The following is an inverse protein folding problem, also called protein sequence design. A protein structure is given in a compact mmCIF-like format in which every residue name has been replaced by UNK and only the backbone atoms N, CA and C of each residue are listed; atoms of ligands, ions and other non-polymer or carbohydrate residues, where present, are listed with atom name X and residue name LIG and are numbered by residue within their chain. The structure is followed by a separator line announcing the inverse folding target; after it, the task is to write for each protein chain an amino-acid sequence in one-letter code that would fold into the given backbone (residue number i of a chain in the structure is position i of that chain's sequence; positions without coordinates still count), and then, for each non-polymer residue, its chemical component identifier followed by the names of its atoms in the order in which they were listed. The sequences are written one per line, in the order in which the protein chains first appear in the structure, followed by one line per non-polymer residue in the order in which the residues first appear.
data_IF_042706125038
#
_entry.id   IF_042706125038
#
_cell.length_a   1.000
_cell.length_b   1.000
_cell.length_c   1.000
_cell.angle_alpha   90.00
_cell.angle_beta   90.00
_cell.angle_gamma   90.00
#
_symmetry.space_group_name_H-M   'P 1'
#
loop_
_entity.id
_entity.type
_entity.pdbx_description
1 polymer ?
#
# COMPACT_ATOMS: atom_id res chain seq x y z
N UNK A 1 -3.91 1.34 10.49
CA UNK A 1 -3.68 0.52 8.99
C UNK A 1 -5.19 0.44 8.48
N UNK A 2 -5.99 0.63 7.90
CA UNK A 2 -7.51 0.43 7.72
C UNK A 2 -8.17 1.19 8.82
N UNK A 3 -9.63 1.21 8.35
CA UNK A 3 -10.38 1.80 9.58
C UNK A 3 -11.15 0.71 11.10
N UNK A 4 -10.84 -0.65 10.65
CA UNK A 4 -10.65 -1.55 11.71
C UNK A 4 -9.46 -2.09 12.13
N UNK A 5 -8.37 -1.57 11.24
CA UNK A 5 -7.02 -2.04 12.23
C UNK A 5 -6.28 -3.34 11.91
N UNK A 6 -7.28 -4.23 11.10
CA UNK A 6 -7.13 -5.90 10.67
C UNK A 6 -5.29 -5.57 9.99
N UNK A 7 -4.66 -4.28 9.73
CA UNK A 7 -3.50 -4.46 8.64
C UNK A 7 -2.72 -4.01 9.66
N UNK A 8 -1.13 -5.20 9.27
CA UNK A 8 -0.25 -5.01 10.38
C UNK A 8 0.72 -4.31 9.87
N UNK A 9 0.86 -3.96 8.32
CA UNK A 9 1.49 -2.76 7.95
C UNK A 9 1.04 -2.44 6.53
N UNK A 10 2.08 -0.90 6.01
CA UNK A 10 1.78 -0.50 5.02
C UNK A 10 1.29 -1.19 3.73
N UNK A 11 1.99 -2.16 4.03
CA UNK A 11 1.79 -3.10 2.84
C UNK A 11 0.81 -3.39 2.79
N UNK A 12 -0.27 -4.14 3.35
CA UNK A 12 -1.53 -5.01 3.82
C UNK A 12 -2.39 -3.91 3.90
N UNK A 13 -2.21 -2.60 4.56
CA UNK A 13 -3.17 -1.44 4.40
C UNK A 13 -3.57 -1.24 2.19
N UNK A 14 -2.61 -1.34 1.99
CA UNK A 14 -2.21 -0.86 0.56
C UNK A 14 -2.93 -1.69 -0.15
N UNK A 15 -3.06 -3.37 0.25
CA UNK A 15 -3.29 -4.22 -0.70
C UNK A 15 -5.02 -4.74 -0.45
N UNK A 16 -5.20 -4.16 0.62
CA UNK A 16 -6.35 -4.68 1.16
C UNK A 16 -7.64 -3.19 0.60
N UNK A 17 -7.09 -2.11 0.43
CA UNK A 17 -8.18 -1.44 -0.73
C UNK A 17 -8.89 -1.23 -1.50
N UNK A 18 -9.67 -1.60 -1.70
CA UNK A 18 -10.57 -1.60 -3.17
C UNK A 18 -11.86 -0.42 -3.55
N UNK A 19 -12.97 -0.73 -4.38
CA UNK A 19 -14.25 0.30 -4.34
C UNK A 19 -12.61 1.47 -5.50
N UNK A 20 -13.06 2.61 -4.69
CA UNK A 20 -12.35 4.12 -5.58
C UNK A 20 -10.40 3.82 -5.48
N UNK A 21 -10.06 3.21 -4.14
CA UNK A 21 -8.82 3.07 -4.35
C UNK A 21 -8.07 1.86 -5.28
N UNK A 22 -9.23 1.29 -5.72
CA UNK A 22 -8.89 -0.13 -6.38
C UNK A 22 -7.69 0.48 -7.53
N UNK A 23 -7.50 1.11 -8.19
CA UNK A 23 -6.56 1.77 -9.32
C UNK A 23 -5.06 1.85 -8.78
N UNK A 24 -5.32 2.13 -7.64
CA UNK A 24 -4.38 2.82 -6.64
C UNK A 24 -3.53 1.44 -6.60
N UNK A 25 -4.32 0.50 -5.82
CA UNK A 25 -3.56 -1.00 -5.43
C UNK A 25 -3.36 -1.61 -6.24
N UNK A 26 -3.78 -1.73 -7.53
CA UNK A 26 -3.39 -2.35 -8.99
C UNK A 26 -2.06 -1.73 -9.56
N UNK A 27 -1.83 -0.26 -9.35
CA UNK A 27 -0.48 0.17 -9.65
C UNK A 27 0.28 -0.08 -8.62
N UNK A 28 0.50 -0.13 -7.74
CA UNK A 28 1.15 -0.78 -6.39
C UNK A 28 1.78 -2.02 -6.46
N UNK A 29 0.70 -3.31 -7.17
CA UNK A 29 1.15 -4.72 -7.21
C UNK A 29 1.79 -5.03 -8.96
N UNK A 30 1.81 -4.28 -9.83
CA UNK A 30 2.58 -4.09 -10.82
C UNK A 30 3.95 -3.13 -10.93
N UNK A 31 4.49 -2.49 -9.82
CA UNK A 31 5.64 -2.21 -9.28
C UNK A 31 6.37 -2.86 -9.61
N UNK A 32 8.00 -3.00 -9.37
CA UNK A 32 8.97 -4.27 -9.13
C UNK A 32 9.19 -3.81 -7.27
N UNK A 33 10.33 -4.72 -6.89
CA UNK A 33 9.93 -5.08 -5.44
C UNK A 33 11.06 -3.49 -5.02
N UNK A 34 11.83 -3.07 -5.20
CA UNK A 34 12.68 -2.35 -5.24
C UNK A 34 11.51 -0.53 -5.62
N UNK A 35 10.70 -0.55 -5.81
CA UNK A 35 9.99 0.45 -6.10
C UNK A 35 8.54 0.66 -5.28
N UNK A 36 8.32 -0.53 -4.50
CA UNK A 36 7.37 -1.09 -3.43
C UNK A 36 8.13 -0.15 -2.17
N UNK A 37 9.55 -0.93 -2.43
CA UNK A 37 10.39 -0.81 -1.18
C UNK A 37 10.47 0.83 -0.63
N UNK A 38 10.97 1.42 -1.82
CA UNK A 38 10.97 3.19 -1.41
C UNK A 38 9.44 4.16 -1.72
N UNK A 39 8.47 3.39 -1.93
CA UNK A 39 7.86 4.08 -2.02
C UNK A 39 6.86 3.85 -0.35
N UNK A 40 7.10 2.50 0.27
CA UNK A 40 6.81 2.09 1.64
C UNK A 40 7.76 3.26 2.21
N UNK A 41 9.37 3.35 2.49
CA UNK A 41 10.63 4.19 2.63
C UNK A 41 9.73 5.61 2.77
N UNK A 42 9.19 5.88 1.70
CA UNK A 42 8.84 7.49 1.55
C UNK A 42 7.82 7.69 2.73
N UNK A 43 6.49 6.84 2.19
CA UNK A 43 5.27 7.57 3.46
C UNK A 43 5.85 7.36 4.86
N UNK A 44 6.49 6.06 4.94
CA UNK A 44 7.16 6.09 6.75
C UNK A 44 7.76 7.38 6.90
N UNK A 45 8.20 8.02 6.50
CA UNK A 45 9.18 9.16 6.50
C UNK A 45 8.12 10.69 6.88
N UNK A 46 7.16 10.35 6.64
CA UNK A 46 6.01 11.70 6.80
C UNK A 46 5.48 11.46 8.31
#
# INVERSE_FOLDING_TARGET
FLHDGRARNLTEAILWHGGEAQASRDAFTKLSKADRDALIAFVSSL
#
